data_IF_809129398497
#
_entry.id   IF_809129398497
#
_cell.length_a   1.000
_cell.length_b   1.000
_cell.length_c   1.000
_cell.angle_alpha   90.00
_cell.angle_beta   90.00
_cell.angle_gamma   90.00
#
_symmetry.space_group_name_H-M   'P 1'
#
loop_
_entity.id
_entity.type
_entity.pdbx_description
1 polymer ?
#
# COMPACT_ATOMS: atom_id res chain seq x y z
N UNK A 1 -75.91 -17.96 -7.55
CA UNK A 1 -75.43 -18.59 -6.07
C UNK A 1 -74.46 -19.09 -6.08
N UNK A 2 -73.61 -18.53 -5.66
CA UNK A 2 -73.13 -18.83 -4.26
C UNK A 2 -71.51 -19.63 -4.17
N UNK A 3 -70.13 -19.93 -3.68
CA UNK A 3 -70.05 -18.34 -2.81
C UNK A 3 -67.85 -18.82 -3.20
N UNK A 4 -67.25 -17.93 -3.32
CA UNK A 4 -66.58 -17.02 -2.47
C UNK A 4 -65.51 -18.22 -1.91
N UNK A 5 -63.86 -18.16 -2.01
CA UNK A 5 -63.10 -17.38 -1.91
C UNK A 5 -61.29 -17.19 -2.34
N UNK A 6 -60.88 -16.36 -3.03
CA UNK A 6 -59.67 -16.61 -2.79
C UNK A 6 -58.73 -15.75 -1.50
N UNK A 7 -57.51 -15.91 -1.65
CA UNK A 7 -56.61 -15.38 -0.64
C UNK A 7 -55.98 -14.44 -1.38
N UNK A 8 -56.05 -13.09 -0.01
CA UNK A 8 -54.89 -11.85 -0.33
C UNK A 8 -53.77 -11.99 0.19
N UNK A 9 -52.57 -11.77 -0.48
CA UNK A 9 -51.14 -11.59 0.14
C UNK A 9 -50.79 -10.48 -1.24
N UNK A 10 -51.27 -8.99 -0.16
CA UNK A 10 -50.48 -7.57 -1.25
C UNK A 10 -49.36 -7.14 -0.72
N UNK A 11 -48.66 -7.22 -1.39
CA UNK A 11 -47.22 -6.50 -1.38
C UNK A 11 -47.45 -4.96 -1.66
N UNK A 12 -46.77 -3.89 -1.07
CA UNK A 12 -46.19 -2.02 -1.66
C UNK A 12 -46.83 -1.12 -0.54
N UNK A 13 -46.02 -0.55 -0.57
CA UNK A 13 -46.46 0.96 0.17
C UNK A 13 -45.65 1.51 0.95
N UNK A 14 -44.29 2.22 0.44
CA UNK A 14 -43.44 3.20 0.48
C UNK A 14 -44.68 4.58 0.91
N UNK A 15 -44.51 5.28 1.63
CA UNK A 15 -44.75 6.63 1.65
C UNK A 15 -43.71 7.46 3.05
N UNK A 16 -43.11 8.63 2.49
CA UNK A 16 -42.62 9.53 3.18
C UNK A 16 -43.52 10.45 4.11
N UNK A 17 -43.04 10.94 5.16
CA UNK A 17 -43.79 12.22 5.98
C UNK A 17 -42.82 12.54 6.46
N UNK A 18 -42.46 13.60 5.77
CA UNK A 18 -41.51 14.83 6.82
C UNK A 18 -42.30 15.38 7.90
N UNK A 19 -41.76 15.80 8.73
CA UNK A 19 -42.64 17.04 9.41
C UNK A 19 -41.18 17.38 10.51
N UNK A 20 -40.82 18.58 10.86
CA UNK A 20 -39.55 19.88 11.18
C UNK A 20 -40.20 20.06 12.58
N UNK A 21 -38.53 20.76 12.90
CA UNK A 21 -38.96 21.28 14.33
C UNK A 21 -39.01 20.86 15.57
N UNK A 22 -38.06 20.32 16.17
CA UNK A 22 -37.88 21.03 17.75
C UNK A 22 -36.33 21.40 17.85
N UNK A 23 -35.83 22.93 18.55
CA UNK A 23 -34.89 23.41 18.91
C UNK A 23 -34.63 23.16 20.64
N UNK A 24 -33.62 22.55 20.70
CA UNK A 24 -33.04 22.92 22.59
C UNK A 24 -31.48 22.72 22.20
N UNK A 25 -30.85 24.01 22.57
CA UNK A 25 -29.20 23.95 22.91
C UNK A 25 -28.88 23.10 23.81
N UNK A 26 -27.46 22.36 23.59
CA UNK A 26 -26.87 22.72 24.99
C UNK A 26 -24.92 22.86 24.66
N UNK A 27 -24.61 23.93 25.06
CA UNK A 27 -23.33 24.19 25.01
C UNK A 27 -22.68 22.89 25.71
N UNK A 28 -21.25 22.38 24.95
CA UNK A 28 -20.19 21.92 26.32
C UNK A 28 -19.45 21.71 25.47
N UNK A 29 -18.54 22.82 25.31
CA UNK A 29 -16.55 22.47 25.07
C UNK A 29 -15.75 21.62 25.94
N UNK A 30 -15.47 20.18 25.23
CA UNK A 30 -14.48 19.90 26.29
C UNK A 30 -13.60 19.07 24.80
N UNK A 31 -12.33 19.45 24.48
CA UNK A 31 -11.13 19.65 23.57
C UNK A 31 -10.80 17.85 23.81
N UNK A 32 -10.60 17.02 22.64
CA UNK A 32 -9.85 15.80 22.63
C UNK A 32 -9.59 15.71 21.80
N UNK A 33 -7.95 15.89 22.48
CA UNK A 33 -6.65 15.52 21.24
C UNK A 33 -6.45 13.69 21.67
N UNK A 34 -5.93 13.58 20.13
CA UNK A 34 -6.10 11.99 19.50
C UNK A 34 -5.10 10.93 20.63
N UNK A 35 -5.86 9.94 20.94
CA UNK A 35 -5.11 8.87 21.71
C UNK A 35 -4.25 7.91 21.30
N UNK A 36 -3.13 8.52 21.34
CA UNK A 36 -1.78 7.53 20.73
C UNK A 36 -1.54 6.81 22.00
N UNK A 37 -1.28 5.57 21.98
CA UNK A 37 -0.60 4.64 23.43
C UNK A 37 -1.17 3.50 23.24
N UNK A 38 0.15 2.38 22.85
CA UNK A 38 -0.12 1.16 22.88
C UNK A 38 1.23 0.87 22.07
N UNK A 39 2.06 0.73 22.56
CA UNK A 39 3.78 0.67 21.85
C UNK A 39 4.81 0.72 22.63
N UNK A 40 4.21 1.32 23.88
CA UNK A 40 5.64 1.95 24.80
C UNK A 40 5.77 0.78 25.77
N UNK A 41 4.75 0.17 25.84
CA UNK A 41 4.93 -0.76 26.88
C UNK A 41 5.44 -1.85 27.06
N UNK A 42 5.65 -2.33 25.70
CA UNK A 42 6.61 -3.54 25.38
C UNK A 42 8.09 -3.04 25.82
N UNK A 43 9.03 -2.05 25.53
CA UNK A 43 10.22 -2.08 25.81
C UNK A 43 10.81 -2.05 27.17
N UNK A 44 9.71 -1.36 28.36
CA UNK A 44 9.72 -1.30 29.47
C UNK A 44 9.46 -2.53 30.16
N UNK A 45 9.20 -3.30 29.63
CA UNK A 45 9.08 -4.94 30.64
C UNK A 45 10.41 -5.39 29.75
N UNK A 46 10.55 -5.46 28.45
CA UNK A 46 11.78 -6.04 28.60
C UNK A 46 13.14 -5.37 29.59
N UNK A 47 12.88 -4.07 29.33
CA UNK A 47 13.61 -3.79 30.33
C UNK A 47 14.03 -4.00 31.80
N UNK A 48 12.79 -4.05 32.32
CA UNK A 48 12.68 -4.71 33.58
C UNK A 48 12.82 -6.53 33.72
N UNK A 49 12.80 -7.41 32.43
CA UNK A 49 13.06 -8.74 32.54
C UNK A 49 14.66 -8.52 32.79
N UNK A 50 15.61 -8.02 31.69
CA UNK A 50 17.14 -7.99 31.38
C UNK A 50 17.48 -7.74 33.09
N UNK A 51 17.23 -6.20 33.34
CA UNK A 51 17.69 -5.90 35.15
C UNK A 51 17.49 -7.04 35.94
N UNK A 52 16.00 -7.67 35.85
CA UNK A 52 16.00 -9.00 36.75
C UNK A 52 16.80 -10.34 36.56
N UNK A 53 16.69 -10.06 35.51
CA UNK A 53 17.86 -11.53 34.99
C UNK A 53 19.36 -11.26 35.36
N UNK A 54 19.97 -9.78 35.15
CA UNK A 54 21.24 -9.75 35.47
C UNK A 54 21.54 -9.80 36.98
N UNK A 55 20.48 -9.22 37.75
CA UNK A 55 20.46 -9.59 39.45
C UNK A 55 20.38 -11.21 39.66
N UNK A 56 19.69 -12.08 38.83
CA UNK A 56 19.75 -13.32 38.97
C UNK A 56 21.09 -13.77 38.76
N UNK A 57 21.61 -13.40 38.00
CA UNK A 57 23.01 -13.85 37.73
C UNK A 57 24.00 -13.60 38.47
N UNK A 58 23.91 -12.11 39.18
CA UNK A 58 24.74 -11.90 40.12
C UNK A 58 24.31 -13.08 41.68
N UNK A 59 23.45 -12.77 41.72
CA UNK A 59 23.29 -14.15 42.75
C UNK A 59 23.38 -15.15 43.13
N UNK A 60 23.45 -15.69 41.89
CA UNK A 60 24.08 -17.45 41.82
C UNK A 60 25.44 -17.08 41.77
N UNK A 61 26.29 -16.10 41.56
CA UNK A 61 27.74 -15.55 41.57
C UNK A 61 28.20 -15.91 43.04
N UNK A 62 27.38 -15.37 43.71
CA UNK A 62 27.99 -15.59 45.52
C UNK A 62 28.26 -17.14 46.03
N UNK A 63 27.63 -18.17 45.51
CA UNK A 63 27.59 -19.37 46.23
C UNK A 63 28.44 -20.32 45.23
N UNK A 64 29.31 -20.23 44.56
CA UNK A 64 30.69 -21.09 44.32
C UNK A 64 32.10 -20.64 44.56
N UNK A 65 32.28 -21.01 45.75
CA UNK A 65 33.65 -20.91 46.44
C UNK A 65 34.17 -22.34 45.75
N UNK A 66 34.81 -22.67 45.49
CA UNK A 66 35.84 -23.95 45.15
C UNK A 66 36.84 -24.21 46.21
N UNK A 67 36.90 -25.29 46.89
CA UNK A 67 37.71 -25.52 47.99
C UNK A 67 38.77 -26.26 47.38
N UNK A 68 39.88 -25.62 47.39
CA UNK A 68 40.66 -26.39 46.72
C UNK A 68 41.20 -27.63 48.09
N UNK A 69 41.89 -28.59 48.05
CA UNK A 69 42.69 -29.72 49.10
C UNK A 69 43.75 -28.94 49.08
N UNK A 70 44.16 -28.37 49.97
CA UNK A 70 46.04 -28.56 50.39
C UNK A 70 46.04 -29.65 50.91
N UNK A 71 46.39 -30.23 50.55
CA UNK A 71 47.39 -31.35 51.10
C UNK A 71 49.24 -31.93 50.92
N UNK A 72 49.70 -31.20 51.64
CA UNK A 72 51.18 -31.02 51.66
C UNK A 72 51.42 -32.61 51.24
N UNK A 73 52.48 -33.23 50.16
CA UNK A 73 52.90 -33.87 50.01
C UNK A 73 54.56 -33.76 51.10
N UNK A 74 54.56 -34.39 52.20
CA UNK A 74 56.16 -34.06 52.91
C UNK A 74 56.68 -35.56 52.04
N UNK A 75 58.02 -35.20 50.92
CA UNK A 75 58.90 -35.85 51.13
C UNK A 75 59.67 -35.88 52.35
N UNK A 76 60.02 -36.99 53.40
CA UNK A 76 60.85 -37.19 54.25
C UNK A 76 62.35 -37.90 53.48
N UNK A 77 63.24 -36.40 53.25
CA UNK A 77 64.25 -37.24 52.94
C UNK A 77 64.90 -37.11 54.07
N UNK A 78 65.14 -38.33 54.45
CA UNK A 78 65.91 -39.07 56.22
C UNK A 78 66.87 -40.12 55.51
N UNK A 79 68.45 -39.34 55.55
CA UNK A 79 69.26 -40.40 55.52
C UNK A 79 70.20 -39.60 54.59
N UNK A 80 71.41 -39.60 55.25
CA UNK A 80 72.08 -40.04 55.99
C UNK A 80 73.10 -39.01 56.94
N UNK A 81 74.12 -40.04 58.01
CA UNK A 81 75.26 -39.63 58.56
C UNK A 81 75.57 -39.34 59.49
N UNK A 82 76.37 -40.23 60.15
CA UNK A 82 77.56 -39.56 61.33
C UNK A 82 77.05 -39.83 62.52
N UNK A 83 76.69 -41.26 62.95
CA UNK A 83 77.03 -41.45 64.65
C UNK A 83 79.10 -41.09 64.83
N UNK A 84 79.45 -40.58 65.73
CA UNK A 84 80.75 -40.53 66.29
C UNK A 84 80.97 -40.45 67.38
N UNK A 85 80.37 -41.09 68.51
CA UNK A 85 80.98 -40.93 69.84
C UNK A 85 80.98 -42.35 70.72
N UNK A 86 82.08 -43.62 70.64
CA UNK A 86 83.05 -42.76 71.54
C UNK A 86 82.99 -43.08 73.01
N UNK A 87 82.70 -43.96 73.59
CA UNK A 87 82.99 -44.44 75.10
C UNK A 87 83.28 -45.53 75.23
N UNK A 88 84.64 -45.99 75.80
CA UNK A 88 84.97 -47.31 76.22
C UNK A 88 85.87 -46.39 77.12
N UNK A 89 85.84 -46.84 78.58
CA UNK A 89 86.47 -47.52 79.40
C UNK A 89 86.02 -48.37 80.29
N UNK A 90 86.64 -49.19 81.35
CA UNK A 90 87.58 -49.39 81.83
C UNK A 90 87.12 -51.23 82.30
N UNK A 91 88.65 -51.73 83.10
CA UNK A 91 88.91 -53.12 83.03
C UNK A 91 88.77 -53.52 84.64
N UNK A 92 89.33 -55.13 84.73
CA UNK A 92 89.84 -55.64 85.69
C UNK A 92 88.71 -56.53 86.27
N UNK A 93 88.76 -58.20 86.43
CA UNK A 93 89.82 -58.65 86.86
C UNK A 93 90.54 -59.96 86.34
N UNK A 94 91.86 -60.32 85.83
CA UNK A 94 92.65 -61.68 85.43
C UNK A 94 93.30 -62.43 86.67
N UNK A 95 92.92 -63.33 86.19
CA UNK A 95 93.66 -64.68 86.43
C UNK A 95 94.25 -65.71 85.49
N UNK A 96 95.09 -66.08 85.76
CA UNK A 96 96.05 -66.91 85.41
C UNK A 96 96.42 -67.65 83.58
N UNK A 97 97.61 -66.87 83.43
CA UNK A 97 98.87 -67.55 82.42
C UNK A 97 98.62 -69.39 82.30
N UNK A 98 98.60 -69.74 81.08
CA UNK A 98 98.88 -70.97 80.62
C UNK A 98 99.79 -70.70 78.87
N UNK A 99 100.78 -70.86 78.92
CA UNK A 99 101.30 -70.70 77.52
C UNK A 99 101.34 -71.95 76.65
N UNK A 100 100.00 -72.04 75.64
CA UNK A 100 100.34 -73.40 74.58
C UNK A 100 100.88 -72.83 73.00
N UNK A 101 101.93 -73.93 73.28
CA UNK A 101 103.28 -74.33 71.75
C UNK A 101 102.20 -73.99 70.51
N UNK A 102 101.55 -72.82 69.89
CA UNK A 102 101.23 -72.98 68.87
C UNK A 102 101.58 -73.94 67.61
N UNK A 103 101.16 -75.01 67.49
CA UNK A 103 101.06 -75.81 66.23
C UNK A 103 101.39 -75.26 64.95
N UNK A 104 102.13 -75.04 64.11
CA UNK A 104 102.00 -73.81 62.70
C UNK A 104 101.51 -74.53 61.62
N UNK A 105 101.16 -75.87 61.41
CA UNK A 105 100.55 -76.47 60.31
C UNK A 105 99.16 -76.41 60.93
N UNK A 106 98.52 -76.15 62.31
CA UNK A 106 97.10 -75.48 62.43
C UNK A 106 96.79 -74.17 62.19
N UNK A 107 97.43 -73.32 62.40
CA UNK A 107 97.53 -71.89 61.81
C UNK A 107 96.87 -72.19 60.26
N UNK A 108 98.36 -72.53 59.66
CA UNK A 108 98.01 -72.44 58.00
C UNK A 108 96.63 -72.91 57.86
N UNK A 109 95.93 -73.94 58.17
CA UNK A 109 95.12 -74.66 57.86
C UNK A 109 93.99 -73.72 58.09
N UNK A 110 94.16 -73.25 59.38
CA UNK A 110 92.75 -72.22 60.01
C UNK A 110 92.81 -70.84 59.00
N UNK A 111 93.85 -70.46 58.34
CA UNK A 111 94.07 -69.06 57.35
C UNK A 111 93.66 -69.56 56.20
N UNK A 112 93.82 -71.02 55.69
CA UNK A 112 93.30 -71.64 54.78
C UNK A 112 91.77 -71.39 54.65
N UNK A 113 91.33 -71.66 55.28
CA UNK A 113 89.89 -71.85 56.10
C UNK A 113 88.97 -70.76 55.72
N UNK A 114 89.57 -69.50 56.64
CA UNK A 114 89.32 -68.25 56.97
C UNK A 114 89.16 -67.50 55.23
N UNK A 115 90.53 -67.85 54.21
CA UNK A 115 90.62 -67.47 53.12
C UNK A 115 89.56 -67.82 52.16
N UNK A 116 89.13 -69.13 52.65
CA UNK A 116 88.16 -69.91 51.43
C UNK A 116 86.79 -69.56 51.99
N UNK A 117 86.23 -68.88 53.48
CA UNK A 117 85.19 -68.53 53.56
C UNK A 117 84.97 -66.76 53.40
N UNK A 118 85.92 -66.07 53.46
CA UNK A 118 86.23 -65.25 52.94
C UNK A 118 85.68 -64.97 50.98
N UNK A 119 86.47 -66.14 50.58
CA UNK A 119 85.85 -65.49 49.17
C UNK A 119 84.90 -66.11 48.62
N UNK A 120 84.23 -67.16 49.50
CA UNK A 120 82.51 -67.30 49.67
C UNK A 120 81.89 -66.75 49.79
N UNK A 121 81.95 -65.83 51.21
CA UNK A 121 81.64 -64.44 51.80
C UNK A 121 81.15 -63.34 50.44
N UNK A 122 82.65 -62.95 49.86
CA UNK A 122 82.47 -62.21 48.71
C UNK A 122 82.19 -62.16 47.62
N UNK A 123 82.30 -63.79 47.19
CA UNK A 123 81.05 -64.39 45.93
C UNK A 123 79.86 -64.01 46.17
N UNK A 124 79.23 -64.49 47.44
CA UNK A 124 77.75 -64.37 47.55
C UNK A 124 77.48 -62.98 47.89
N UNK A 125 78.54 -62.42 48.44
CA UNK A 125 77.87 -60.80 48.36
C UNK A 125 77.65 -59.96 46.82
N UNK A 126 78.68 -60.62 46.33
CA UNK A 126 78.82 -60.02 44.82
C UNK A 126 77.54 -60.88 43.66
N UNK A 127 76.93 -61.81 44.14
CA UNK A 127 76.28 -62.53 43.71
C UNK A 127 74.55 -61.83 44.07
N UNK A 128 74.59 -61.46 45.29
CA UNK A 128 73.43 -60.48 45.73
C UNK A 128 73.17 -59.11 45.11
N UNK A 129 74.50 -58.32 44.97
CA UNK A 129 74.64 -56.80 44.48
C UNK A 129 74.24 -56.97 42.88
N UNK A 130 74.97 -58.06 42.27
CA UNK A 130 74.27 -58.51 40.87
C UNK A 130 72.83 -58.58 40.70
N UNK A 131 72.24 -59.47 42.09
CA UNK A 131 70.66 -59.81 41.84
C UNK A 131 70.02 -58.85 42.28
N UNK A 132 70.48 -57.70 43.13
CA UNK A 132 69.85 -56.62 43.35
C UNK A 132 69.96 -55.36 42.28
N UNK A 133 71.19 -55.55 41.44
CA UNK A 133 71.17 -54.80 40.43
C UNK A 133 70.03 -54.84 39.02
N UNK A 134 70.15 -56.27 38.86
CA UNK A 134 69.54 -57.11 37.93
C UNK A 134 68.25 -56.39 38.12
N UNK A 135 67.01 -56.47 39.51
CA UNK A 135 66.11 -56.57 40.02
C UNK A 135 65.73 -54.72 39.73
N UNK A 136 66.94 -54.35 40.27
CA UNK A 136 66.65 -52.63 40.25
C UNK A 136 66.76 -52.36 38.78
N UNK A 137 67.07 -53.04 37.92
CA UNK A 137 67.33 -52.83 36.55
C UNK A 137 66.15 -53.02 35.89
N UNK A 138 65.84 -54.06 36.02
CA UNK A 138 64.22 -54.38 35.45
C UNK A 138 63.05 -53.31 36.54
N UNK A 139 62.83 -53.42 37.53
CA UNK A 139 61.99 -52.17 37.98
C UNK A 139 61.93 -50.80 37.47
N UNK A 140 63.28 -50.38 36.96
CA UNK A 140 63.05 -49.20 35.91
C UNK A 140 62.50 -49.23 34.84
N UNK A 141 63.27 -50.63 34.36
CA UNK A 141 62.36 -50.77 32.87
C UNK A 141 60.94 -51.18 33.16
N UNK A 142 60.84 -51.69 33.61
CA UNK A 142 59.14 -51.78 34.32
C UNK A 142 58.68 -50.10 34.37
N UNK A 143 58.86 -49.50 35.13
CA UNK A 143 58.50 -48.35 35.40
C UNK A 143 58.40 -47.30 34.21
N UNK A 144 59.57 -47.30 33.04
CA UNK A 144 59.77 -46.39 32.09
C UNK A 144 58.32 -47.14 31.21
N UNK A 145 58.11 -48.51 30.68
CA UNK A 145 57.10 -48.95 29.95
C UNK A 145 55.92 -48.75 30.84
N UNK A 146 55.72 -48.55 31.69
CA UNK A 146 54.41 -47.74 32.12
C UNK A 146 54.28 -46.32 31.73
N UNK A 147 54.84 -45.71 32.25
CA UNK A 147 55.36 -44.06 31.65
C UNK A 147 54.82 -44.15 30.48
N UNK A 148 55.71 -45.02 29.66
CA UNK A 148 55.39 -44.71 28.24
C UNK A 148 54.56 -45.19 27.29
N UNK A 149 53.44 -46.41 28.13
CA UNK A 149 51.98 -46.81 27.85
C UNK A 149 51.35 -45.64 28.48
N UNK A 150 51.47 -44.69 29.13
CA UNK A 150 50.58 -44.01 30.18
C UNK A 150 50.69 -42.65 28.85
N UNK A 151 51.60 -42.15 28.44
CA UNK A 151 51.97 -40.88 27.57
C UNK A 151 51.10 -41.22 26.08
N UNK A 152 51.11 -42.57 25.86
CA UNK A 152 50.86 -43.34 24.52
C UNK A 152 49.53 -42.99 24.51
N UNK A 153 48.60 -43.69 26.09
CA UNK A 153 47.60 -43.40 25.95
C UNK A 153 46.73 -41.98 26.30
N UNK A 154 47.32 -41.29 26.85
CA UNK A 154 46.78 -40.06 27.02
C UNK A 154 46.78 -39.01 25.52
N UNK A 155 47.98 -39.16 25.06
CA UNK A 155 47.93 -39.07 23.45
C UNK A 155 47.24 -39.32 22.59
N UNK A 156 46.96 -40.57 22.83
CA UNK A 156 45.90 -41.19 21.87
C UNK A 156 44.45 -40.37 21.84
N UNK A 157 44.35 -40.40 23.66
CA UNK A 157 42.89 -39.28 24.53
C UNK A 157 42.46 -37.91 23.58
N UNK A 158 44.16 -37.54 23.61
CA UNK A 158 43.88 -35.77 23.36
C UNK A 158 43.82 -35.60 22.18
N UNK A 159 44.06 -36.54 21.63
CA UNK A 159 44.02 -36.31 19.76
C UNK A 159 42.29 -36.69 19.47
N UNK A 160 42.11 -38.13 19.89
CA UNK A 160 40.50 -37.92 20.11
C UNK A 160 39.52 -37.11 20.03
N UNK A 161 40.52 -36.42 21.70
CA UNK A 161 38.89 -35.40 22.23
C UNK A 161 39.04 -34.15 20.91
N UNK A 162 40.57 -33.72 20.23
CA UNK A 162 40.88 -32.86 19.24
C UNK A 162 40.10 -33.14 17.90
N UNK A 163 40.13 -34.41 17.50
CA UNK A 163 39.36 -34.47 16.48
C UNK A 163 37.98 -34.36 16.69
N UNK A 164 37.08 -34.89 17.82
CA UNK A 164 35.70 -35.01 18.09
C UNK A 164 35.47 -33.31 18.19
N UNK A 165 36.33 -32.86 18.73
CA UNK A 165 36.20 -30.89 18.93
C UNK A 165 36.19 -30.50 17.75
N UNK A 166 36.99 -30.55 16.69
CA UNK A 166 37.17 -30.28 15.56
C UNK A 166 36.14 -30.10 14.61
N UNK A 167 35.22 -32.13 14.68
CA UNK A 167 34.32 -32.12 14.07
C UNK A 167 33.24 -31.84 14.90
N UNK A 168 32.96 -31.49 15.84
CA UNK A 168 31.56 -30.61 16.21
C UNK A 168 31.68 -29.30 16.12
N UNK A 169 32.85 -28.80 15.82
CA UNK A 169 33.13 -27.26 15.12
C UNK A 169 32.59 -27.38 14.20
N UNK A 170 33.16 -28.11 12.85
CA UNK A 170 32.94 -28.24 11.20
C UNK A 170 31.29 -28.11 11.28
N UNK A 171 30.64 -29.31 11.62
CA UNK A 171 29.24 -29.57 12.31
C UNK A 171 28.40 -27.76 12.49
N UNK A 172 28.89 -27.79 13.60
CA UNK A 172 28.67 -26.60 14.26
C UNK A 172 27.97 -25.25 12.95
N UNK A 173 29.53 -25.15 11.96
CA UNK A 173 29.95 -23.95 11.16
C UNK A 173 28.78 -24.39 10.23
N UNK A 174 28.74 -25.60 9.80
CA UNK A 174 28.31 -26.37 8.44
C UNK A 174 26.71 -25.70 8.64
N UNK A 175 25.59 -26.33 9.92
CA UNK A 175 24.72 -26.24 10.24
C UNK A 175 24.32 -24.32 9.94
N UNK A 176 25.05 -23.72 10.91
CA UNK A 176 25.04 -22.39 11.05
C UNK A 176 24.86 -21.73 9.46
N UNK A 177 25.93 -22.06 8.74
CA UNK A 177 25.87 -21.80 7.47
C UNK A 177 24.99 -22.37 6.27
N UNK A 178 23.80 -23.39 6.76
CA UNK A 178 22.66 -23.79 6.49
C UNK A 178 21.74 -23.14 6.70
N UNK A 179 21.79 -23.16 8.48
CA UNK A 179 20.27 -22.50 8.63
C UNK A 179 20.11 -20.70 8.06
N UNK A 180 21.43 -20.07 8.24
CA UNK A 180 21.74 -18.79 7.39
C UNK A 180 21.47 -18.44 5.62
N UNK A 181 21.71 -19.30 5.03
CA UNK A 181 21.76 -20.03 3.61
C UNK A 181 20.00 -19.98 3.67
N UNK A 182 19.22 -20.57 4.03
CA UNK A 182 17.80 -20.73 4.50
C UNK A 182 17.29 -19.28 4.45
N UNK A 183 17.61 -18.93 5.57
CA UNK A 183 17.13 -17.71 5.90
C UNK A 183 17.23 -16.91 5.13
N UNK A 184 18.04 -16.49 4.81
CA UNK A 184 18.40 -15.64 3.78
C UNK A 184 17.86 -15.72 2.00
N UNK A 185 17.47 -17.01 1.69
CA UNK A 185 16.71 -17.46 0.88
C UNK A 185 15.18 -17.38 0.78
N UNK A 186 14.28 -17.82 2.41
CA UNK A 186 13.24 -17.12 2.57
C UNK A 186 12.97 -15.83 2.97
N UNK A 187 14.15 -15.20 3.27
CA UNK A 187 13.64 -13.79 3.09
C UNK A 187 13.67 -12.89 1.90
N UNK A 188 14.56 -13.89 0.94
CA UNK A 188 14.76 -13.12 -0.42
C UNK A 188 13.20 -13.35 -1.24
N UNK A 189 12.81 -14.48 -1.03
CA UNK A 189 11.22 -15.60 -1.57
C UNK A 189 10.43 -14.04 -1.07
N UNK A 190 10.06 -14.34 0.34
CA UNK A 190 9.27 -13.08 0.60
C UNK A 190 9.48 -11.60 0.37
N UNK A 191 10.79 -11.51 -0.08
CA UNK A 191 10.94 -9.92 -0.30
C UNK A 191 10.40 -9.71 -2.08
N UNK A 192 10.27 -10.88 -2.98
CA UNK A 192 10.21 -11.19 -4.08
C UNK A 192 8.92 -10.94 -4.42
N UNK A 193 8.11 -11.95 -3.73
CA UNK A 193 6.89 -12.24 -3.69
C UNK A 193 5.80 -11.01 -2.67
N UNK A 194 6.32 -10.06 -2.05
CA UNK A 194 5.82 -8.82 -1.84
C UNK A 194 6.07 -7.64 -2.58
N UNK A 195 6.94 -7.59 -3.47
CA UNK A 195 6.99 -6.95 -4.83
C UNK A 195 6.61 -6.89 -5.56
N UNK A 196 6.27 -8.43 -6.19
CA UNK A 196 5.55 -8.86 -7.11
C UNK A 196 3.56 -8.42 -6.90
N UNK A 197 3.56 -8.65 -5.41
CA UNK A 197 2.21 -8.54 -5.09
C UNK A 197 1.67 -7.22 -5.32
N UNK A 198 2.68 -6.29 -4.80
CA UNK A 198 2.52 -4.90 -5.06
C UNK A 198 2.00 -4.08 -6.44
N UNK A 199 3.29 -4.59 -7.14
CA UNK A 199 3.30 -4.45 -8.63
C UNK A 199 2.17 -4.50 -9.08
N UNK A 200 1.85 -6.01 -8.72
CA UNK A 200 0.38 -6.12 -9.42
C UNK A 200 -1.32 -5.76 -8.94
N UNK A 201 -1.10 -4.91 -7.26
CA UNK A 201 -2.07 -4.35 -7.28
C UNK A 201 -1.89 -3.29 -8.05
N UNK A 202 -0.87 -2.57 -7.69
CA UNK A 202 -0.53 -1.01 -8.48
C UNK A 202 -1.31 -1.19 -9.67
N UNK A 203 -0.81 -2.25 -10.68
CA UNK A 203 -1.33 -2.36 -12.32
C UNK A 203 -2.38 -2.60 -12.28
N UNK A 204 -3.44 -3.11 -11.19
CA UNK A 204 -4.63 -3.65 -11.12
C UNK A 204 -5.43 -2.13 -10.84
N UNK A 205 -4.77 -1.44 -10.27
CA UNK A 205 -5.47 0.35 -9.16
C UNK A 205 -5.57 0.93 -10.63
N UNK A 206 -4.52 0.92 -11.26
CA UNK A 206 -4.01 2.11 -12.70
C UNK A 206 -5.19 1.60 -13.53
N UNK A 207 -5.03 -0.06 -13.92
CA UNK A 207 -5.99 -0.36 -15.06
C UNK A 207 -7.66 0.16 -14.47
N UNK A 208 -7.90 -0.04 -13.42
CA UNK A 208 -9.28 0.09 -12.94
C UNK A 208 -9.61 2.05 -12.69
N UNK A 209 -8.66 2.91 -12.43
CA UNK A 209 -8.61 4.23 -12.95
C UNK A 209 -8.70 4.36 -13.97
N UNK A 210 -7.77 3.86 -14.81
CA UNK A 210 -7.82 4.38 -16.77
C UNK A 210 -9.54 4.38 -17.15
N UNK A 211 -9.45 2.88 -16.98
CA UNK A 211 -11.08 2.76 -17.06
C UNK A 211 -12.11 3.42 -16.56
N UNK A 212 -12.62 3.79 -15.38
CA UNK A 212 -13.03 4.85 -14.66
C UNK A 212 -13.42 6.23 -15.69
N UNK A 213 -11.85 6.55 -15.94
CA UNK A 213 -11.65 7.69 -16.33
C UNK A 213 -12.21 7.64 -17.79
N UNK A 214 -11.99 6.97 -18.73
CA UNK A 214 -12.47 6.78 -20.10
C UNK A 214 -14.24 6.43 -20.29
N UNK A 215 -14.59 5.68 -19.02
CA UNK A 215 -16.15 5.72 -18.84
C UNK A 215 -16.58 7.39 -18.90
N UNK A 216 -16.62 7.81 -17.31
CA UNK A 216 -16.73 9.12 -17.19
C UNK A 216 -16.50 9.66 -18.29
N UNK A 217 -15.24 10.12 -18.83
CA UNK A 217 -15.26 10.99 -20.40
C UNK A 217 -16.68 10.69 -21.48
N UNK A 218 -16.48 9.40 -21.58
CA UNK A 218 -17.43 8.85 -22.59
C UNK A 218 -19.08 9.00 -22.27
N UNK A 219 -19.42 9.41 -21.04
CA UNK A 219 -20.57 9.65 -20.05
C UNK A 219 -20.96 11.00 -20.51
N UNK A 220 -19.88 11.69 -20.69
CA UNK A 220 -19.86 13.03 -20.21
C UNK A 220 -20.17 13.55 -21.75
N UNK A 221 -18.90 13.03 -22.80
CA UNK A 221 -19.75 13.24 -24.23
C UNK A 221 -20.97 12.78 -24.61
N UNK A 222 -21.46 11.64 -23.83
CA UNK A 222 -22.80 11.45 -24.51
C UNK A 222 -23.78 12.07 -24.29
N UNK A 223 -23.42 12.81 -23.11
CA UNK A 223 -24.70 13.70 -22.22
C UNK A 223 -24.58 15.28 -22.85
N UNK A 224 -23.17 15.43 -23.24
CA UNK A 224 -23.21 16.65 -24.06
C UNK A 224 -23.50 16.57 -25.28
N UNK A 225 -23.46 15.56 -26.17
CA UNK A 225 -24.39 15.35 -27.38
C UNK A 225 -25.50 15.28 -27.20
N UNK A 226 -26.06 14.45 -26.51
CA UNK A 226 -27.79 14.38 -26.05
C UNK A 226 -28.40 15.63 -25.77
N UNK A 227 -27.57 16.89 -25.14
CA UNK A 227 -28.44 17.88 -24.65
C UNK A 227 -27.98 18.65 -25.84
N UNK A 228 -26.89 19.05 -26.81
CA UNK A 228 -26.65 19.53 -27.66
C UNK A 228 -27.94 19.45 -29.17
N UNK A 229 -28.17 17.88 -28.86
CA UNK A 229 -29.47 17.52 -29.92
C UNK A 229 -30.85 18.06 -29.46
N UNK A 230 -31.10 17.58 -28.20
CA UNK A 230 -31.98 18.51 -27.29
C UNK A 230 -32.17 19.95 -27.49
N UNK A 231 -31.64 20.58 -27.44
CA UNK A 231 -31.43 21.77 -27.78
C UNK A 231 -31.39 22.29 -29.12
N UNK A 232 -31.17 21.79 -29.89
CA UNK A 232 -31.66 21.74 -31.29
C UNK A 232 -32.50 21.06 -31.89
N UNK A 233 -33.41 20.77 -32.00
CA UNK A 233 -34.79 19.71 -31.43
C UNK A 233 -35.84 21.62 -31.14
N UNK A 234 -35.15 21.54 -29.96
CA UNK A 234 -36.21 22.62 -29.41
C UNK A 234 -35.98 24.06 -30.03
N UNK A 235 -34.93 24.48 -30.68
CA UNK A 235 -34.56 25.82 -31.80
C UNK A 235 -35.68 25.34 -32.38
N UNK A 236 -35.51 24.03 -33.50
CA UNK A 236 -36.15 24.09 -34.38
C UNK A 236 -37.51 23.93 -34.27
N UNK A 237 -37.91 23.66 -33.46
CA UNK A 237 -39.55 23.48 -32.90
C UNK A 237 -39.78 24.95 -32.85
N UNK A 238 -39.18 25.70 -31.96
CA UNK A 238 -39.49 27.17 -32.00
C UNK A 238 -39.32 28.42 -33.42
N UNK A 239 -38.63 28.01 -34.13
CA UNK A 239 -38.30 28.31 -35.31
C UNK A 239 -39.65 27.81 -36.51
N UNK A 240 -39.54 26.67 -36.67
CA UNK A 240 -41.20 26.27 -37.44
C UNK A 240 -42.36 27.05 -36.01
N UNK A 241 -42.48 27.12 -35.58
CA UNK A 241 -43.94 27.51 -34.79
C UNK A 241 -43.38 29.29 -35.21
N UNK A 242 -42.59 29.59 -35.10
CA UNK A 242 -42.46 31.06 -35.22
C UNK A 242 -42.89 31.67 -37.04
N UNK A 243 -42.01 31.05 -37.80
CA UNK A 243 -42.38 30.57 -39.07
C UNK A 243 -44.10 30.74 -39.16
N UNK A 244 -44.74 29.26 -38.94
CA UNK A 244 -46.04 29.66 -38.73
C UNK A 244 -46.80 30.37 -38.61
N UNK A 245 -46.55 30.63 -37.36
CA UNK A 245 -47.16 32.51 -36.83
C UNK A 245 -46.92 33.19 -37.81
N UNK A 246 -45.61 33.67 -38.57
CA UNK A 246 -45.57 34.95 -38.93
C UNK A 246 -46.76 34.38 -40.67
N UNK A 247 -46.47 33.65 -41.32
CA UNK A 247 -47.48 33.09 -42.06
C UNK A 247 -48.66 33.23 -41.80
N UNK A 248 -49.17 32.53 -40.76
CA UNK A 248 -50.83 33.03 -40.49
C UNK A 248 -50.88 34.33 -40.29
N UNK A 249 -49.89 35.45 -39.87
CA UNK A 249 -50.08 36.77 -39.69
C UNK A 249 -50.62 37.68 -41.14
N UNK A 250 -49.10 37.13 -41.92
CA UNK A 250 -49.17 37.32 -43.29
C UNK A 250 -50.60 37.45 -43.93
N UNK A 251 -50.71 35.84 -43.72
CA UNK A 251 -52.65 35.47 -44.71
C UNK A 251 -52.99 36.53 -43.86
N UNK A 252 -53.53 36.80 -43.27
CA UNK A 252 -54.39 37.24 -42.03
C UNK A 252 -54.15 39.10 -43.04
N UNK A 253 -53.46 39.49 -42.61
CA UNK A 253 -52.77 41.19 -43.58
C UNK A 253 -53.12 40.78 -44.87
N UNK A 254 -53.10 39.81 -45.42
CA UNK A 254 -53.48 40.15 -46.95
C UNK A 254 -54.81 40.02 -47.07
N UNK A 255 -55.27 39.22 -46.29
CA UNK A 255 -57.30 39.20 -46.10
C UNK A 255 -57.59 40.83 -46.13
N UNK A 256 -57.05 41.28 -45.51
CA UNK A 256 -57.31 42.40 -44.88
C UNK A 256 -56.94 43.46 -46.09
N UNK A 257 -55.97 43.49 -46.26
CA UNK A 257 -55.57 44.41 -46.91
C UNK A 257 -56.21 44.34 -48.85
N UNK A 258 -57.01 43.10 -48.82
CA UNK A 258 -58.20 42.19 -49.77
C UNK A 258 -59.54 43.03 -49.99
N UNK A 259 -60.17 43.12 -48.11
CA UNK A 259 -61.10 43.49 -47.98
C UNK A 259 -60.91 44.91 -47.75
N UNK A 260 -60.30 45.32 -48.03
CA UNK A 260 -60.43 47.53 -47.37
C UNK A 260 -60.04 47.52 -49.19
N UNK A 261 -59.25 47.12 -50.32
CA UNK A 261 -59.18 47.45 -51.36
C UNK A 261 -60.63 46.92 -52.47
N UNK A 262 -61.08 46.23 -51.71
CA UNK A 262 -62.43 45.85 -52.54
C UNK A 262 -63.63 47.33 -51.52
N UNK A 263 -63.55 47.29 -50.59
CA UNK A 263 -64.42 48.28 -49.96
C UNK A 263 -63.98 49.60 -50.75
N UNK A 264 -62.28 49.91 -50.69
CA UNK A 264 -62.15 50.96 -51.84
C UNK A 264 -63.02 51.29 -52.88
N UNK A 265 -62.42 50.25 -53.96
CA UNK A 265 -62.81 50.22 -54.69
C UNK A 265 -64.53 50.30 -55.37
N UNK A 266 -65.48 49.88 -54.28
CA UNK A 266 -66.70 50.27 -53.99
C UNK A 266 -67.21 51.36 -54.06
N UNK A 267 -66.56 52.33 -52.66
CA UNK A 267 -66.51 53.64 -51.83
C UNK A 267 -66.02 54.79 -53.82
N UNK A 268 -65.03 54.48 -54.61
CA UNK A 268 -64.57 55.14 -55.42
C UNK A 268 -66.13 54.86 -57.06
N UNK A 269 -66.32 53.27 -56.95
CA UNK A 269 -67.47 53.13 -58.05
C UNK A 269 -68.46 54.23 -57.54
N UNK A 270 -69.22 54.18 -56.35
CA UNK A 270 -70.70 55.21 -55.74
C UNK A 270 -70.47 56.41 -56.30
N UNK A 271 -69.18 56.79 -56.67
CA UNK A 271 -68.56 58.33 -56.51
C UNK A 271 -68.85 58.38 -58.29
N UNK A 272 -68.21 57.39 -59.03
CA UNK A 272 -67.72 57.40 -60.29
C UNK A 272 -68.97 58.33 -61.56
N UNK A 273 -68.66 58.37 -61.77
CA UNK A 273 -69.35 59.17 -63.17
C UNK A 273 -69.16 58.35 -64.26
N UNK A 274 -69.47 58.07 -65.44
CA UNK A 274 -69.10 57.00 -66.32
C UNK A 274 -69.89 57.20 -67.33
N UNK A 275 -69.63 57.62 -68.78
CA UNK A 275 -70.02 57.63 -70.18
C UNK A 275 -69.78 56.52 -70.82
N UNK A 276 -70.48 56.02 -71.97
CA UNK A 276 -70.25 55.00 -73.01
C UNK A 276 -69.17 54.78 -73.76
N UNK A 277 -67.99 56.11 -73.64
CA UNK A 277 -66.54 56.13 -74.03
C UNK A 277 -65.65 55.59 -73.20
N UNK A 278 -66.17 55.20 -72.20
CA UNK A 278 -64.95 54.45 -71.22
C UNK A 278 -64.99 53.06 -71.27
N UNK A 279 -65.89 52.41 -71.96
CA UNK A 279 -66.36 51.12 -72.46
C UNK A 279 -64.99 50.43 -71.89
N UNK A 280 -65.02 49.40 -71.63
CA UNK A 280 -63.74 48.18 -71.78
C UNK A 280 -62.13 49.19 -71.57
N UNK A 281 -61.90 49.99 -71.41
CA UNK A 281 -61.00 50.97 -70.77
C UNK A 281 -60.76 50.75 -69.12
N UNK A 282 -59.39 50.67 -68.38
CA UNK A 282 -59.22 51.09 -67.37
C UNK A 282 -57.95 52.06 -67.31
N UNK A 283 -58.07 52.69 -66.41
CA UNK A 283 -56.88 53.47 -65.70
C UNK A 283 -56.41 52.82 -64.35
N UNK A 284 -54.81 53.18 -64.47
CA UNK A 284 -54.41 53.03 -62.61
C UNK A 284 -53.81 53.74 -62.58
N UNK A 285 -54.54 54.05 -60.96
CA UNK A 285 -54.04 55.12 -59.99
C UNK A 285 -53.77 55.03 -58.56
N UNK A 286 -52.89 55.92 -58.67
CA UNK A 286 -51.81 55.68 -57.48
C UNK A 286 -52.42 56.80 -56.48
N UNK A 287 -53.15 56.18 -54.94
CA UNK A 287 -53.76 57.53 -54.29
C UNK A 287 -52.83 56.99 -52.83
N UNK A 288 -53.07 58.12 -52.24
CA UNK A 288 -51.91 58.06 -50.65
C UNK A 288 -52.94 58.23 -49.94
N UNK A 289 -53.22 57.67 -48.77
CA UNK A 289 -54.36 58.09 -47.59
C UNK A 289 -53.76 58.17 -46.26
N UNK A 290 -54.05 59.21 -45.42
CA UNK A 290 -53.96 59.13 -44.14
C UNK A 290 -54.59 58.21 -43.48
N UNK A 291 -54.01 58.04 -41.65
CA UNK A 291 -54.53 56.73 -41.05
C UNK A 291 -56.19 57.16 -40.78
N UNK A 292 -56.42 58.25 -41.19
CA UNK A 292 -58.13 58.67 -40.89
C UNK A 292 -58.93 58.23 -41.83
N UNK A 293 -58.45 57.87 -42.97
CA UNK A 293 -59.29 57.11 -44.31
C UNK A 293 -58.85 58.64 -45.64
N UNK A 294 -58.53 59.79 -45.17
CA UNK A 294 -58.65 61.00 -45.94
C UNK A 294 -57.69 60.57 -47.09
N UNK A 295 -58.09 61.38 -48.24
CA UNK A 295 -56.91 61.01 -49.64
C UNK A 295 -56.32 62.54 -49.19
N UNK A 296 -55.11 62.03 -49.36
CA UNK A 296 -53.80 63.03 -49.09
C UNK A 296 -53.70 63.93 -50.73
N UNK A 297 -53.44 62.85 -51.46
CA UNK A 297 -53.26 62.59 -52.98
C UNK A 297 -53.53 61.75 -53.70
N UNK A 298 -53.76 61.77 -55.12
CA UNK A 298 -54.09 61.09 -56.50
C UNK A 298 -53.14 61.34 -57.65
N UNK A 299 -52.51 60.33 -58.16
CA UNK A 299 -51.84 60.95 -59.26
C UNK A 299 -52.55 60.98 -60.40
N UNK A 300 -52.17 61.51 -61.56
CA UNK A 300 -52.85 61.76 -63.10
C UNK A 300 -53.31 60.22 -63.46
N UNK A 301 -52.73 59.34 -63.10
CA UNK A 301 -53.34 58.17 -63.52
C UNK A 301 -52.67 57.91 -64.65
N UNK A 302 -52.43 55.77 -65.18
CA UNK A 302 -51.73 55.31 -66.11
C UNK A 302 -52.89 55.08 -67.28
N UNK A 303 -52.90 54.70 -68.33
CA UNK A 303 -54.01 54.53 -68.79
C UNK A 303 -54.88 54.87 -69.58
N UNK A 304 -56.16 55.23 -70.05
CA UNK A 304 -56.80 56.06 -70.78
C UNK A 304 -57.44 57.44 -70.26
N UNK A 305 -57.12 58.34 -70.51
CA UNK A 305 -57.14 59.94 -70.26
C UNK A 305 -58.37 60.46 -69.76
N UNK A 306 -59.56 59.72 -70.16
CA UNK A 306 -60.94 60.02 -69.79
C UNK A 306 -61.20 59.59 -68.74
N UNK A 307 -60.67 58.23 -68.33
CA UNK A 307 -61.19 57.30 -67.63
C UNK A 307 -60.37 57.43 -66.50
N UNK A 308 -59.01 57.91 -66.71
CA UNK A 308 -58.44 58.32 -65.58
C UNK A 308 -58.76 59.86 -64.84
N UNK A 309 -59.17 60.75 -65.85
CA UNK A 309 -59.15 62.04 -65.22
C UNK A 309 -60.70 62.02 -64.45
N UNK A 310 -61.79 60.95 -64.94
CA UNK A 310 -63.08 60.55 -64.24
C UNK A 310 -62.90 60.68 -62.49
N UNK A 311 -61.95 59.30 -63.29
CA UNK A 311 -61.79 58.20 -62.15
C UNK A 311 -60.96 59.18 -60.66
N UNK A 312 -60.28 60.17 -60.87
CA UNK A 312 -59.38 60.89 -59.89
C UNK A 312 -60.34 61.76 -59.79
N UNK A 313 -61.60 62.35 -59.60
CA UNK A 313 -62.65 63.15 -59.37
C UNK A 313 -62.97 62.07 -58.82
N UNK A 314 -63.84 60.99 -58.51
CA UNK A 314 -64.71 59.95 -58.15
C UNK A 314 -64.17 59.83 -56.55
N UNK A 315 -62.54 59.52 -56.97
CA UNK A 315 -61.45 59.40 -55.64
C UNK A 315 -61.76 60.79 -54.57
N UNK A 316 -60.98 62.06 -55.26
CA UNK A 316 -61.48 63.13 -54.24
C UNK A 316 -62.85 63.38 -54.11
N UNK A 317 -64.14 63.06 -54.78
CA UNK A 317 -65.62 63.44 -54.67
C UNK A 317 -65.44 62.58 -53.25
N UNK A 318 -64.66 61.25 -53.17
CA UNK A 318 -65.15 60.56 -51.18
C UNK A 318 -65.12 60.84 -50.46
N UNK A 319 -63.56 62.09 -50.51
CA UNK A 319 -63.29 61.84 -49.47
C UNK A 319 -62.45 61.50 -48.50
N UNK A 320 -62.80 60.51 -48.02
CA UNK A 320 -62.88 59.53 -47.02
C UNK A 320 -62.70 58.60 -47.21
N UNK A 321 -62.05 57.65 -47.91
CA UNK A 321 -61.86 55.72 -48.02
C UNK A 321 -61.69 54.92 -46.63
N UNK A 322 -62.57 53.90 -47.13
CA UNK A 322 -62.16 52.94 -45.69
C UNK A 322 -60.54 52.78 -45.69
N UNK A 323 -60.24 52.54 -44.32
CA UNK A 323 -58.91 52.19 -44.02
C UNK A 323 -58.69 51.23 -43.12
N UNK A 324 -57.69 50.03 -42.87
CA UNK A 324 -58.18 48.93 -41.34
C UNK A 324 -57.10 50.32 -40.90
N UNK A 325 -57.99 49.83 -39.23
CA UNK A 325 -57.38 50.23 -38.07
C UNK A 325 -56.12 49.35 -37.38
N UNK A 326 -55.35 48.36 -38.14
CA UNK A 326 -54.06 47.87 -37.94
C UNK A 326 -53.21 48.73 -38.46
N UNK A 327 -51.89 49.32 -37.59
CA UNK A 327 -51.09 49.59 -37.86
C UNK A 327 -50.33 49.16 -39.18
N UNK A 328 -50.06 47.88 -39.08
CA UNK A 328 -49.52 46.66 -39.85
C UNK A 328 -49.99 46.82 -41.30
N UNK A 329 -51.38 46.47 -41.43
CA UNK A 329 -51.98 47.01 -42.31
C UNK A 329 -51.89 48.47 -43.25
N UNK A 330 -52.59 49.37 -42.53
CA UNK A 330 -52.93 50.69 -42.96
C UNK A 330 -51.36 50.67 -43.45
N UNK A 331 -49.63 50.74 -42.79
CA UNK A 331 -48.73 50.74 -43.51
C UNK A 331 -48.90 50.30 -45.12
N UNK A 332 -49.46 49.05 -45.27
CA UNK A 332 -49.00 48.11 -46.53
C UNK A 332 -50.08 49.40 -47.69
N UNK A 333 -51.17 49.76 -46.86
CA UNK A 333 -52.01 50.91 -47.70
C UNK A 333 -52.21 51.99 -47.83
N UNK A 334 -51.12 52.56 -47.21
CA UNK A 334 -50.66 54.07 -46.92
C UNK A 334 -50.35 54.80 -48.02
N UNK A 335 -49.77 53.68 -49.37
CA UNK A 335 -49.69 54.22 -50.78
C UNK A 335 -50.18 53.10 -51.54
N UNK A 336 -51.78 53.20 -52.18
CA UNK A 336 -51.99 52.05 -52.62
C UNK A 336 -52.39 52.53 -54.76
N UNK A 337 -52.17 51.20 -55.34
CA UNK A 337 -51.71 51.49 -56.86
C UNK A 337 -53.28 50.32 -56.84
N UNK A 338 -54.17 51.14 -57.56
CA UNK A 338 -55.43 50.73 -57.75
C UNK A 338 -55.94 50.92 -59.24
N UNK A 339 -55.99 49.56 -59.96
CA UNK A 339 -56.60 49.38 -61.27
C UNK A 339 -58.56 49.66 -61.32
N UNK A 340 -58.53 50.98 -61.61
CA UNK A 340 -60.33 50.82 -61.76
C UNK A 340 -60.63 50.75 -63.10
N UNK A 341 -62.09 49.84 -63.17
CA UNK A 341 -62.98 50.14 -64.28
C UNK A 341 -63.85 50.12 -64.24
N UNK A 342 -64.76 51.15 -65.42
CA UNK A 342 -66.02 51.31 -65.27
C UNK A 342 -66.98 50.16 -65.36
N UNK A 343 -68.10 50.01 -64.29
CA UNK A 343 -69.20 48.95 -64.55
C UNK A 343 -70.00 49.80 -65.44
N UNK A 344 -70.19 49.10 -66.77
CA UNK A 344 -71.26 50.32 -67.75
C UNK A 344 -71.77 49.15 -68.26
#
# INVERSE_FOLDING_TARGET
>A
MSDIKPSQDGAKGTSAKSTSAAKATATQAGARLPAKGSELGKPLLWSVLVHVGVVGVLAAGMVFQPQLPNTPMQVQLSDPNLSPDEEIPAPDDFEAVQAVAVDQAAVERQVQAINERKQAQAAAEQQRQAELERRAEAARKARERELRELRELEAKQEAERRKLAEERTKAQQEKAAAEKAAADAEARRKREEAAAAKAEQERKEREAEAKRLEQERLEREREAKERAERERQLQERLAAEAAERAKARQAQMQSEIQRFTALITGAIQRNWIVDDSMRGKECQLTISLAPSGFVKSVDQGVGDERVCQSARTAVLKAGTLPVSKDPEVYKQMETIKLTVRPNL
#
